data_IF_700256917176
#
_entry.id   IF_700256917176
#
_cell.length_a   1.000
_cell.length_b   1.000
_cell.length_c   1.000
_cell.angle_alpha   90.00
_cell.angle_beta   90.00
_cell.angle_gamma   90.00
#
_symmetry.space_group_name_H-M   'P 1'
#
loop_
_entity.id
_entity.type
_entity.pdbx_description
1 polymer ?
#
# COMPACT_ATOMS: atom_id res chain seq x y z
N UNK A 1 -13.74 38.96 20.86
CA UNK A 1 -13.32 37.43 20.67
C UNK A 1 -12.53 37.50 19.27
N UNK A 2 -11.64 36.76 19.07
CA UNK A 2 -11.19 36.89 17.41
C UNK A 2 -11.81 36.50 16.37
N UNK A 3 -12.15 36.99 15.49
CA UNK A 3 -12.62 36.37 14.24
C UNK A 3 -11.91 34.69 13.96
N UNK A 4 -10.83 34.32 14.30
CA UNK A 4 -9.99 32.90 14.19
C UNK A 4 -10.46 32.11 14.89
N UNK A 5 -11.17 32.52 16.22
CA UNK A 5 -11.73 31.62 17.31
C UNK A 5 -13.31 31.44 16.66
N UNK A 6 -14.12 32.04 16.07
CA UNK A 6 -15.46 32.07 15.57
C UNK A 6 -15.45 30.98 14.19
N UNK A 7 -14.63 31.07 13.68
CA UNK A 7 -14.29 30.51 12.12
C UNK A 7 -13.95 28.91 13.04
N UNK A 8 -12.89 28.69 13.90
CA UNK A 8 -12.50 27.69 14.11
C UNK A 8 -13.83 26.82 14.74
N UNK A 9 -14.81 27.50 15.76
CA UNK A 9 -15.97 26.81 16.40
C UNK A 9 -17.18 26.48 15.63
N UNK A 10 -17.13 26.99 14.14
CA UNK A 10 -18.02 26.69 12.57
C UNK A 10 -17.34 25.88 12.11
N UNK A 11 -16.01 25.80 12.34
CA UNK A 11 -15.52 24.00 11.31
C UNK A 11 -15.36 23.23 12.42
N UNK A 12 -15.35 23.44 13.85
CA UNK A 12 -15.57 22.28 14.58
C UNK A 12 -16.87 21.53 14.96
N UNK A 13 -18.43 22.55 13.92
CA UNK A 13 -19.34 22.07 14.44
C UNK A 13 -19.61 21.67 13.18
N UNK A 14 -19.19 21.34 12.06
CA UNK A 14 -19.52 20.59 10.57
C UNK A 14 -19.22 19.07 10.97
N UNK A 15 -20.36 18.27 10.45
CA UNK A 15 -19.95 16.57 10.04
C UNK A 15 -18.58 16.89 8.93
N UNK A 16 -17.43 15.40 9.64
CA UNK A 16 -16.17 15.48 9.11
C UNK A 16 -16.46 15.51 7.76
N UNK A 17 -17.74 14.81 6.74
CA UNK A 17 -17.36 14.78 5.35
C UNK A 17 -17.48 16.27 4.93
N UNK A 18 -17.73 17.30 5.61
CA UNK A 18 -18.15 18.74 4.92
C UNK A 18 -16.93 19.38 5.32
N UNK A 19 -16.73 19.40 6.66
CA UNK A 19 -15.15 19.61 6.69
C UNK A 19 -13.98 18.98 6.09
N UNK A 20 -13.62 17.78 5.55
CA UNK A 20 -12.77 17.36 4.17
C UNK A 20 -12.98 17.75 3.07
N UNK A 21 -14.59 18.14 2.81
CA UNK A 21 -14.77 18.99 1.38
C UNK A 21 -14.10 20.30 1.27
N UNK A 22 -14.35 21.19 2.34
CA UNK A 22 -14.02 22.33 2.79
C UNK A 22 -12.51 22.37 2.66
N UNK A 23 -11.75 21.86 3.57
CA UNK A 23 -10.52 21.46 3.57
C UNK A 23 -9.96 21.39 2.23
N UNK A 24 -10.44 20.20 1.29
CA UNK A 24 -9.58 20.18 0.14
C UNK A 24 -10.22 21.39 -1.12
N UNK A 25 -10.89 21.96 -0.59
CA UNK A 25 -11.22 23.29 -1.77
C UNK A 25 -10.25 24.38 -1.08
N UNK A 26 -9.78 24.56 0.03
CA UNK A 26 -9.06 25.58 0.56
C UNK A 26 -7.14 25.07 0.12
N UNK A 27 -7.12 23.75 -0.18
CA UNK A 27 -5.56 23.72 -0.29
C UNK A 27 -5.40 23.46 -1.95
N UNK A 28 -6.51 23.68 -2.68
CA UNK A 28 -6.49 23.29 -4.01
C UNK A 28 -5.70 24.14 -4.98
N UNK A 29 -5.12 25.27 -4.08
CA UNK A 29 -4.21 26.41 -4.91
C UNK A 29 -2.97 26.40 -4.32
N UNK A 30 -2.83 25.66 -3.26
CA UNK A 30 -1.61 25.97 -2.25
C UNK A 30 -0.35 24.84 -2.60
N UNK A 31 0.41 24.87 -3.58
CA UNK A 31 1.76 24.03 -4.01
C UNK A 31 2.49 23.31 -2.55
N UNK A 32 2.34 23.98 -1.25
CA UNK A 32 2.73 23.59 -0.39
C UNK A 32 2.19 23.04 0.64
N UNK A 33 0.81 22.23 -0.05
CA UNK A 33 -0.02 21.51 0.52
C UNK A 33 -0.61 20.71 0.33
N UNK A 34 0.06 19.77 -0.81
CA UNK A 34 -0.46 18.62 -1.44
C UNK A 34 -0.47 17.76 -1.07
N UNK A 35 0.56 17.48 0.58
CA UNK A 35 0.72 16.17 0.89
C UNK A 35 -0.75 16.13 1.46
N UNK A 36 -1.40 17.47 2.18
CA UNK A 36 -2.42 17.49 3.02
C UNK A 36 -3.60 17.12 2.09
N UNK A 37 -3.69 17.57 0.78
CA UNK A 37 -4.83 16.92 -0.03
C UNK A 37 -4.62 15.60 -0.61
N UNK A 38 -3.34 14.88 -0.53
CA UNK A 38 -3.47 13.69 -0.58
C UNK A 38 -4.16 12.65 0.25
N UNK A 39 -4.06 13.03 1.83
CA UNK A 39 -4.36 12.71 3.18
C UNK A 39 -6.22 12.67 2.88
N UNK A 40 -6.14 14.00 2.54
CA UNK A 40 -7.66 14.29 2.82
C UNK A 40 -8.50 13.22 1.46
N UNK A 41 -7.93 13.13 0.38
CA UNK A 41 -8.41 12.13 -0.38
C UNK A 41 -8.65 10.69 -0.07
N UNK A 42 -7.85 10.39 0.95
CA UNK A 42 -7.55 8.96 1.75
C UNK A 42 -8.49 8.87 2.83
N UNK A 43 -8.62 9.67 3.46
CA UNK A 43 -9.51 10.09 4.62
C UNK A 43 -11.06 10.18 3.99
N UNK A 44 -11.83 10.82 2.78
CA UNK A 44 -12.71 10.66 2.27
C UNK A 44 -12.81 9.38 1.17
N UNK A 45 -11.98 8.59 0.91
CA UNK A 45 -12.76 7.46 0.44
C UNK A 45 -12.56 6.00 1.30
N UNK A 46 -12.40 6.16 2.67
CA UNK A 46 -12.56 5.60 3.71
C UNK A 46 -11.32 4.51 3.80
N UNK A 47 -10.14 4.86 3.56
CA UNK A 47 -9.32 4.23 3.69
C UNK A 47 -8.40 4.50 4.65
N UNK A 48 -8.46 5.02 5.94
CA UNK A 48 -7.70 5.26 7.01
C UNK A 48 -6.79 4.75 7.52
N UNK A 49 -6.61 3.44 6.84
CA UNK A 49 -5.46 2.85 7.30
C UNK A 49 -3.98 2.98 6.91
N UNK A 50 -3.07 3.41 8.15
CA UNK A 50 -1.69 3.79 7.75
C UNK A 50 -0.73 3.13 7.12
N UNK A 51 -1.37 1.74 7.76
CA UNK A 51 -0.34 0.39 7.23
C UNK A 51 -1.16 -0.36 5.99
N UNK A 52 -1.99 0.11 5.36
CA UNK A 52 -2.69 -0.14 3.80
C UNK A 52 -1.39 -0.48 3.03
N UNK A 53 -1.06 -1.98 2.90
CA UNK A 53 -0.21 -2.28 1.41
C UNK A 53 -0.14 -1.50 0.43
N UNK A 54 0.97 -0.91 0.72
CA UNK A 54 1.09 0.20 -0.81
C UNK A 54 0.63 -1.11 -2.12
N UNK A 55 -0.56 -1.15 -2.33
CA UNK A 55 -0.78 -1.88 -3.72
C UNK A 55 0.16 -0.81 -4.65
N UNK A 56 1.01 -1.54 -5.27
CA UNK A 56 1.99 -0.71 -6.51
C UNK A 56 0.79 -0.40 -7.39
N UNK A 57 0.63 1.06 -7.94
CA UNK A 57 -0.36 1.87 -8.64
C UNK A 57 -0.07 1.16 -10.23
N UNK A 58 -1.10 -0.16 -10.32
CA UNK A 58 -0.91 -1.03 -11.20
C UNK A 58 -1.82 0.07 -12.10
N UNK A 59 -1.27 0.91 -13.01
CA UNK A 59 -2.76 1.58 -14.09
C UNK A 59 -4.04 0.93 -13.81
N UNK A 60 -4.93 1.23 -13.87
CA UNK A 60 -6.48 0.62 -13.80
C UNK A 60 -6.42 0.69 -15.65
N UNK A 61 -6.12 -0.43 -15.94
CA UNK A 61 -6.23 -0.71 -17.58
C UNK A 61 -7.81 -0.20 -17.17
N UNK A 62 -8.25 0.41 -17.98
CA UNK A 62 -9.93 0.60 -18.19
C UNK A 62 -10.03 -0.39 -18.52
N UNK A 63 -10.63 -1.88 -18.13
CA UNK A 63 -11.61 -2.56 -17.71
C UNK A 63 -12.78 -2.20 -18.84
N UNK A 64 -12.27 -2.52 -20.18
CA UNK A 64 -13.59 -2.57 -21.22
C UNK A 64 -14.26 -3.89 -20.90
N UNK A 65 -15.48 -3.39 -20.37
CA UNK A 65 -16.37 -5.01 -20.27
C UNK A 65 -16.23 -5.81 -21.44
N UNK A 66 -15.78 -6.91 -21.33
CA UNK A 66 -16.34 -8.19 -21.81
C UNK A 66 -17.82 -8.76 -21.32
N UNK A 67 -18.65 -8.23 -22.46
CA UNK A 67 -19.91 -8.51 -22.38
C UNK A 67 -19.73 -10.28 -22.82
N UNK A 68 -20.62 -11.01 -21.62
CA UNK A 68 -20.95 -12.00 -21.50
C UNK A 68 -20.11 -13.04 -21.33
N UNK A 69 -20.73 -13.66 -19.95
CA UNK A 69 -21.07 -14.50 -19.52
C UNK A 69 -19.57 -15.62 -18.99
N UNK A 70 -19.54 -15.41 -17.72
CA UNK A 70 -18.45 -16.95 -17.34
C UNK A 70 -19.64 -18.14 -17.78
N UNK A 71 -18.64 -19.37 -17.72
CA UNK A 71 -18.47 -20.61 -17.55
C UNK A 71 -18.05 -21.66 -18.13
N UNK A 72 -16.63 -21.58 -17.65
CA UNK A 72 -15.75 -22.80 -17.53
C UNK A 72 -14.95 -23.09 -16.69
N UNK A 73 -15.13 -24.04 -15.95
CA UNK A 73 -13.64 -24.82 -14.92
C UNK A 73 -14.56 -25.94 -15.94
N UNK A 74 -12.77 -26.25 -16.94
CA UNK A 74 -13.16 -27.97 -17.77
C UNK A 74 -12.63 -27.48 -19.01
N UNK A 75 -12.37 -26.72 -19.47
CA UNK A 75 -11.67 -26.47 -20.90
C UNK A 75 -9.97 -26.90 -21.09
N UNK A 76 -9.49 -27.70 -21.87
CA UNK A 76 -8.51 -27.53 -21.97
C UNK A 76 -8.00 -26.34 -22.73
N UNK A 77 -7.37 -25.02 -22.77
CA UNK A 77 -7.18 -24.03 -23.46
C UNK A 77 -6.21 -24.91 -24.40
N UNK A 78 -7.00 -24.94 -25.56
CA UNK A 78 -6.07 -25.55 -26.41
C UNK A 78 -5.34 -24.53 -27.61
N UNK A 79 -3.90 -24.64 -26.87
CA UNK A 79 -2.81 -23.69 -27.43
C UNK A 79 -3.04 -23.67 -28.60
N UNK A 80 -3.03 -22.23 -29.30
CA UNK A 80 -2.84 -22.08 -30.29
C UNK A 80 -1.75 -22.11 -30.83
N UNK A 81 -1.83 -22.79 -32.25
CA UNK A 81 -1.02 -23.72 -33.29
C UNK A 81 0.21 -21.84 -33.08
N UNK A 82 1.60 -21.74 -32.29
CA UNK A 82 2.47 -21.01 -32.49
C UNK A 82 2.74 -20.82 -34.04
N UNK A 83 1.94 -18.93 -34.30
CA UNK A 83 2.26 -18.68 -35.75
C UNK A 83 3.53 -18.90 -35.99
N UNK A 84 4.39 -19.56 -36.99
CA UNK A 84 5.99 -19.75 -36.94
C UNK A 84 5.92 -18.11 -38.01
N UNK A 85 5.51 -17.26 -37.08
CA UNK A 85 5.98 -16.16 -37.79
C UNK A 85 7.96 -16.39 -37.79
N UNK A 86 8.20 -15.43 -38.47
CA UNK A 86 9.94 -15.14 -38.71
C UNK A 86 10.28 -14.85 -37.13
N UNK A 87 11.66 -15.40 -36.45
CA UNK A 87 11.90 -14.98 -35.34
C UNK A 87 12.48 -13.16 -35.71
N UNK A 88 11.26 -12.35 -35.63
CA UNK A 88 11.85 -11.39 -35.04
C UNK A 88 12.50 -10.84 -33.79
N UNK A 89 13.15 -10.19 -33.74
CA UNK A 89 13.69 -9.95 -32.33
C UNK A 89 12.97 -9.31 -31.81
N UNK A 90 12.85 -9.99 -30.70
CA UNK A 90 11.87 -9.11 -29.44
C UNK A 90 12.51 -7.82 -29.34
N UNK A 91 11.81 -6.74 -29.17
CA UNK A 91 12.58 -6.02 -29.08
C UNK A 91 11.71 -5.05 -27.58
N UNK A 92 13.36 -4.68 -26.93
CA UNK A 92 12.58 -4.61 -25.37
C UNK A 92 12.22 -5.40 -24.88
N UNK A 93 12.18 -6.63 -24.79
CA UNK A 93 11.36 -7.74 -24.18
C UNK A 93 9.49 -8.11 -23.77
N UNK A 94 9.46 -7.38 -25.46
CA UNK A 94 8.03 -7.83 -25.87
C UNK A 94 7.97 -8.12 -27.19
N UNK A 95 7.44 -8.92 -27.79
CA UNK A 95 6.62 -9.70 -29.22
C UNK A 95 5.97 -8.60 -30.00
N UNK A 96 5.97 -8.74 -30.95
CA UNK A 96 5.58 -7.77 -32.18
C UNK A 96 4.11 -7.81 -31.58
N UNK A 97 3.62 -8.38 -31.08
CA UNK A 97 2.32 -8.31 -30.64
C UNK A 97 2.03 -7.50 -29.55
N UNK A 98 2.89 -7.33 -29.14
CA UNK A 98 2.91 -6.67 -27.51
C UNK A 98 3.28 -7.42 -26.65
N UNK A 99 3.06 -8.61 -26.98
CA UNK A 99 3.22 -9.80 -25.77
C UNK A 99 4.62 -9.99 -25.42
N UNK A 100 4.71 -9.65 -23.60
CA UNK A 100 5.64 -9.86 -23.16
C UNK A 100 6.60 -11.11 -23.75
N UNK A 101 7.87 -11.61 -23.61
CA UNK A 101 8.28 -12.58 -23.51
C UNK A 101 8.90 -13.14 -22.74
N UNK A 102 8.76 -14.34 -22.38
CA UNK A 102 9.20 -15.55 -21.44
C UNK A 102 10.07 -14.86 -20.84
N UNK A 103 11.37 -14.44 -21.24
CA UNK A 103 13.03 -13.95 -20.90
C UNK A 103 12.19 -12.83 -20.05
N UNK A 104 11.50 -11.86 -20.56
CA UNK A 104 11.04 -10.42 -20.21
C UNK A 104 10.53 -10.60 -18.58
N UNK A 105 9.63 -11.68 -18.55
CA UNK A 105 9.24 -11.85 -17.38
C UNK A 105 9.73 -12.78 -16.51
N UNK A 106 10.31 -13.62 -16.69
CA UNK A 106 11.86 -14.08 -16.38
C UNK A 106 12.33 -13.31 -15.61
N UNK A 107 12.94 -12.35 -15.97
CA UNK A 107 14.18 -11.59 -15.60
C UNK A 107 13.41 -10.17 -15.10
N UNK A 108 12.66 -10.27 -14.82
CA UNK A 108 11.78 -9.25 -14.48
C UNK A 108 11.46 -9.94 -12.90
N UNK A 109 11.11 -11.28 -12.85
CA UNK A 109 10.56 -12.04 -11.56
C UNK A 109 12.01 -12.42 -10.46
N UNK A 110 12.43 -12.96 -11.24
CA UNK A 110 14.05 -12.59 -10.71
C UNK A 110 14.77 -11.46 -10.17
N UNK A 111 14.87 -10.62 -10.67
CA UNK A 111 14.87 -8.82 -10.03
C UNK A 111 13.79 -8.78 -8.98
N UNK A 112 12.98 -8.82 -9.01
CA UNK A 112 11.15 -8.71 -8.00
C UNK A 112 11.93 -9.62 -6.62
N UNK A 113 11.88 -10.88 -6.85
CA UNK A 113 12.47 -11.70 -6.12
C UNK A 113 13.84 -11.42 -5.14
N UNK A 114 15.51 -10.78 -6.07
CA UNK A 114 16.57 -11.06 -5.09
C UNK A 114 16.49 -9.40 -4.44
N UNK A 115 14.93 -8.66 -4.99
CA UNK A 115 15.26 -7.35 -4.21
C UNK A 115 14.50 -8.09 -3.02
N UNK A 116 13.09 -8.39 -2.85
CA UNK A 116 12.65 -8.70 -2.08
C UNK A 116 13.18 -9.96 -0.59
N UNK A 117 14.01 -10.29 -1.73
CA UNK A 117 15.29 -10.94 -0.14
C UNK A 117 16.43 -10.45 0.47
N UNK A 118 16.66 -9.26 -0.28
CA UNK A 118 17.62 -8.20 0.38
C UNK A 118 16.67 -6.75 1.22
N UNK A 119 15.54 -6.46 0.80
CA UNK A 119 14.90 -5.13 1.54
C UNK A 119 14.46 -5.53 3.08
N UNK A 120 14.39 -6.72 3.16
CA UNK A 120 13.91 -6.88 4.33
C UNK A 120 14.90 -6.62 5.98
N UNK A 121 16.12 -6.55 5.43
CA UNK A 121 17.37 -6.19 5.90
C UNK A 121 17.63 -4.70 5.85
N UNK A 122 17.27 -4.52 4.42
CA UNK A 122 17.70 -3.01 4.29
C UNK A 122 16.99 -1.70 5.02
N UNK A 123 15.37 -2.49 5.31
CA UNK A 123 14.53 -1.62 6.04
C UNK A 123 14.39 -1.96 7.90
N UNK A 124 14.87 -2.78 7.70
CA UNK A 124 15.71 -2.31 9.48
C UNK A 124 16.75 -1.91 9.91
N UNK A 125 17.50 -1.72 8.66
CA UNK A 125 18.54 -0.52 9.12
C UNK A 125 18.04 0.72 8.80
N UNK A 126 17.16 1.02 8.44
CA UNK A 126 16.40 2.67 8.21
C UNK A 126 16.24 2.96 9.95
N UNK A 127 16.18 4.47 10.28
CA UNK A 127 16.29 5.32 11.43
C UNK A 127 14.92 4.72 11.45
N UNK A 128 13.85 4.79 10.45
CA UNK A 128 12.18 4.02 11.35
C UNK A 128 12.41 2.25 11.62
N UNK A 129 12.92 2.15 10.90
CA UNK A 129 12.74 -0.04 11.03
C UNK A 129 13.51 0.00 12.26
N UNK A 130 14.46 0.93 13.03
CA UNK A 130 15.23 0.72 14.28
C UNK A 130 14.43 1.12 15.33
N UNK A 131 13.95 2.39 15.14
CA UNK A 131 12.71 2.93 16.12
C UNK A 131 11.18 1.65 16.16
N UNK A 132 10.84 0.98 15.55
CA UNK A 132 9.90 -0.22 15.18
C UNK A 132 10.53 -1.23 16.43
N UNK A 133 11.90 -1.76 16.29
CA UNK A 133 12.53 -2.53 17.12
C UNK A 133 12.59 -2.05 18.43
N UNK A 134 13.27 -1.19 18.72
CA UNK A 134 13.00 -0.15 19.76
C UNK A 134 11.60 -0.58 20.85
N UNK A 135 10.71 -0.34 19.82
CA UNK A 135 9.49 -0.10 20.25
C UNK A 135 9.09 -1.76 20.95
N UNK A 136 9.45 -2.60 20.04
CA UNK A 136 8.90 -3.60 20.12
C UNK A 136 9.61 -4.45 21.55
N UNK A 137 10.89 -4.35 21.52
CA UNK A 137 11.87 -4.50 22.51
C UNK A 137 11.55 -4.18 24.20
N UNK A 138 10.83 -2.76 23.79
CA UNK A 138 10.17 -2.46 25.16
C UNK A 138 8.69 -2.66 25.55
N UNK A 139 8.61 -3.33 24.47
CA UNK A 139 6.55 -3.79 25.15
C UNK A 139 7.18 -5.07 25.20
N UNK A 140 7.92 -6.24 24.95
CA UNK A 140 8.55 -7.25 25.60
C UNK A 140 9.04 -6.88 26.77
N UNK A 141 10.13 -6.08 26.90
CA UNK A 141 10.69 -6.08 28.32
C UNK A 141 9.46 -6.04 28.95
N UNK A 142 9.13 -5.02 29.21
CA UNK A 142 7.54 -3.81 30.18
C UNK A 142 6.64 -5.90 30.35
N UNK A 143 6.24 -6.45 29.19
CA UNK A 143 6.03 -7.49 29.47
C UNK A 143 6.10 -8.80 30.45
N UNK A 144 7.74 -9.34 30.36
CA UNK A 144 8.61 -9.75 30.94
C UNK A 144 8.53 -9.66 32.52
N UNK A 145 8.49 -8.13 32.71
CA UNK A 145 8.73 -7.83 34.28
C UNK A 145 7.86 -7.80 34.77
N UNK A 146 5.96 -7.06 34.47
CA UNK A 146 5.09 -7.30 34.83
C UNK A 146 4.96 -9.24 35.07
N UNK A 147 5.22 -9.93 34.15
CA UNK A 147 5.05 -11.35 34.64
C UNK A 147 5.96 -11.91 35.90
N UNK A 148 6.78 -11.15 35.78
CA UNK A 148 7.94 -11.24 37.00
C UNK A 148 7.47 -11.04 37.95
N UNK A 149 6.93 -9.54 38.17
CA UNK A 149 5.93 -9.04 39.34
C UNK A 149 5.14 -9.81 39.90
N UNK A 150 4.50 -10.74 39.12
CA UNK A 150 2.89 -11.34 39.11
C UNK A 150 3.77 -12.86 39.95
N UNK A 151 4.61 -13.46 39.15
CA UNK A 151 5.57 -14.23 39.87
C UNK A 151 5.90 -14.35 41.04
N UNK A 152 6.22 -13.06 41.49
CA UNK A 152 7.25 -12.72 42.77
C UNK A 152 5.92 -12.61 43.87
N UNK A 153 4.40 -11.65 43.15
CA UNK A 153 3.47 -11.51 44.20
C UNK A 153 2.45 -13.04 45.19
N UNK A 154 2.32 -13.62 43.53
CA UNK A 154 2.19 -15.28 44.13
C UNK A 154 2.84 -16.22 45.01
N UNK A 155 4.27 -15.79 44.90
CA UNK A 155 5.14 -16.42 45.71
C UNK A 155 5.50 -15.99 47.17
N UNK A 156 5.01 -14.97 47.21
CA UNK A 156 5.31 -14.09 48.17
C UNK A 156 3.60 -14.35 49.49
N UNK A 157 2.70 -14.53 48.53
CA UNK A 157 1.63 -14.81 49.36
C UNK A 157 0.98 -16.05 49.37
N UNK A 158 1.92 -17.02 49.95
CA UNK A 158 1.40 -18.08 50.87
C UNK A 158 3.09 -18.20 51.81
#
# INVERSE_FOLDING_TARGET
MSETSEILARLAALPDADLVAIMRAAIAGRPGLTEVGTALTRVASGNTDPDAPVTLDTVDAEFVEPTDTSHQVGTTFAVPPVPTLPITPATGGYTAGGVPTFDSVRGKVERRFGIAQGSGELDQQTPAGRSVEEQWEAREKAGRDRLEEIRKSMRDNK
#
